data_IF_789203071090
#
_entry.id   IF_789203071090
#
_cell.length_a   1.000
_cell.length_b   1.000
_cell.length_c   1.000
_cell.angle_alpha   90.00
_cell.angle_beta   90.00
_cell.angle_gamma   90.00
#
_symmetry.space_group_name_H-M   'P 1'
#
loop_
_entity.id
_entity.type
_entity.pdbx_description
1 polymer ?
#
# COMPACT_ATOMS: atom_id res chain seq x y z
N UNK A 1 -2.45 10.03 -18.65
CA UNK A 1 -3.13 8.55 -18.12
C UNK A 1 -2.14 7.64 -17.86
N UNK A 2 -2.92 6.62 -16.65
CA UNK A 2 -2.28 5.66 -16.31
C UNK A 2 -2.32 4.02 -16.63
N UNK A 3 -3.26 4.03 -17.92
CA UNK A 3 -4.07 3.26 -18.50
C UNK A 3 -4.77 1.95 -17.49
N UNK A 4 -4.88 2.31 -16.67
CA UNK A 4 -5.98 1.75 -15.45
C UNK A 4 -7.08 1.74 -15.25
N UNK A 5 -7.62 2.40 -16.19
CA UNK A 5 -9.18 2.39 -16.52
C UNK A 5 -9.29 3.00 -18.16
N UNK A 6 -10.67 2.53 -18.22
CA UNK A 6 -10.98 2.68 -20.12
C UNK A 6 -11.94 3.21 -20.15
N UNK A 7 -12.61 4.32 -20.89
CA UNK A 7 -14.11 4.85 -21.28
C UNK A 7 -14.61 3.51 -21.61
N UNK A 8 -16.42 3.72 -21.19
CA UNK A 8 -17.10 2.37 -21.82
C UNK A 8 -18.30 3.19 -22.18
N UNK A 9 -19.39 2.72 -23.38
CA UNK A 9 -19.90 3.97 -24.04
C UNK A 9 -21.43 3.14 -23.25
N UNK A 10 -21.41 1.80 -22.64
CA UNK A 10 -22.11 1.37 -21.74
C UNK A 10 -21.53 0.74 -20.49
N UNK A 11 -22.85 1.09 -19.63
CA UNK A 11 -22.31 0.42 -18.49
C UNK A 11 -22.36 -0.81 -18.14
N UNK A 12 -21.59 -1.34 -17.23
CA UNK A 12 -20.58 -2.74 -17.34
C UNK A 12 -22.04 -3.38 -16.31
N UNK A 13 -21.51 -4.56 -15.76
CA UNK A 13 -23.19 -5.41 -15.03
C UNK A 13 -22.84 -4.95 -13.56
N UNK A 14 -21.52 -4.16 -13.01
CA UNK A 14 -21.67 -3.73 -11.91
C UNK A 14 -21.10 -2.50 -12.06
N UNK A 15 -21.85 -1.28 -11.57
CA UNK A 15 -20.91 0.25 -10.76
C UNK A 15 -20.96 -0.26 -9.32
N UNK A 16 -19.22 0.46 -9.30
CA UNK A 16 -18.83 0.76 -8.06
C UNK A 16 -19.00 2.11 -7.47
N UNK A 17 -19.80 1.76 -6.13
CA UNK A 17 -19.82 3.44 -5.62
C UNK A 17 -18.63 3.76 -5.31
N UNK A 18 -18.42 5.01 -5.80
CA UNK A 18 -17.12 5.50 -4.88
C UNK A 18 -17.56 7.18 -4.30
N UNK A 19 -16.44 7.51 -3.66
CA UNK A 19 -16.65 8.44 -2.85
C UNK A 19 -14.85 9.44 -2.45
N UNK A 20 -15.13 10.81 -2.46
CA UNK A 20 -13.38 11.15 -1.97
C UNK A 20 -13.36 11.76 -0.87
N UNK A 21 -12.50 11.09 0.23
CA UNK A 21 -11.52 10.99 1.64
C UNK A 21 -10.75 12.37 1.22
N UNK A 22 -10.81 13.81 2.05
CA UNK A 22 -9.85 14.94 2.19
C UNK A 22 -8.92 13.78 3.05
N UNK A 23 -7.55 14.13 2.96
CA UNK A 23 -6.48 14.15 4.09
C UNK A 23 -6.06 15.05 4.26
N UNK A 24 -5.14 15.22 5.30
CA UNK A 24 -4.09 16.11 5.79
C UNK A 24 -2.85 15.54 5.23
N UNK A 25 -2.59 15.80 3.91
CA UNK A 25 -1.39 15.56 3.10
C UNK A 25 -0.89 16.17 2.14
N UNK A 26 0.29 16.59 2.04
CA UNK A 26 0.73 17.77 1.33
C UNK A 26 0.61 17.28 -0.46
N UNK A 27 1.05 15.86 -0.43
CA UNK A 27 1.17 15.51 -1.70
C UNK A 27 -0.11 14.60 -2.10
N UNK A 28 -0.97 13.99 -1.33
CA UNK A 28 -2.05 13.12 -1.68
C UNK A 28 -3.33 13.72 -0.76
N UNK A 29 -3.74 14.65 -0.82
CA UNK A 29 -4.50 15.46 -0.25
C UNK A 29 -6.22 14.56 -0.92
N UNK A 30 -6.51 13.82 -1.65
CA UNK A 30 -7.58 13.20 -2.05
C UNK A 30 -7.13 11.67 -1.85
N UNK A 31 -7.95 11.08 -1.14
CA UNK A 31 -7.97 9.45 -1.51
C UNK A 31 -9.73 9.10 -2.04
N UNK A 32 -9.15 8.40 -2.90
CA UNK A 32 -10.51 7.71 -3.34
C UNK A 32 -11.11 6.39 -2.94
N UNK A 33 -12.42 6.12 -2.30
CA UNK A 33 -12.68 4.87 -1.73
C UNK A 33 -13.72 4.41 -2.81
N UNK A 34 -13.38 3.46 -3.06
CA UNK A 34 -13.76 1.97 -3.77
C UNK A 34 -15.06 1.20 -2.53
N UNK A 35 -16.30 1.69 -2.77
CA UNK A 35 -17.49 0.82 -1.72
C UNK A 35 -17.87 0.05 -2.57
N UNK A 36 -16.87 -1.59 -2.24
CA UNK A 36 -17.70 -2.55 -2.82
C UNK A 36 -18.63 -3.20 -2.06
N UNK A 37 -18.54 -2.68 -0.52
CA UNK A 37 -19.54 -2.81 0.51
C UNK A 37 -21.23 -2.48 0.65
N UNK A 38 -21.11 -1.64 -0.43
CA UNK A 38 -22.41 -0.55 -0.68
C UNK A 38 -23.47 -1.70 -1.58
N UNK A 39 -24.59 -1.91 -0.33
CA UNK A 39 -25.83 -2.81 -0.87
C UNK A 39 -26.59 -2.24 -2.12
N UNK A 40 -27.15 -3.02 -2.79
CA UNK A 40 -27.54 -2.35 -4.55
C UNK A 40 -29.21 -2.66 -3.92
N UNK A 41 -30.10 -2.41 -4.36
CA UNK A 41 -31.82 -2.28 -4.42
C UNK A 41 -32.11 -4.55 -4.43
N UNK A 42 -31.41 -5.35 -4.52
CA UNK A 42 -31.68 -6.37 -3.75
C UNK A 42 -31.17 -6.84 -2.78
N UNK A 43 -30.16 -5.86 -1.86
CA UNK A 43 -29.84 -5.79 -0.36
C UNK A 43 -28.58 -6.67 -0.63
N UNK A 44 -28.03 -6.32 -1.42
CA UNK A 44 -26.36 -7.60 -1.42
C UNK A 44 -25.72 -6.69 -2.49
N UNK A 45 -24.44 -6.33 -1.39
CA UNK A 45 -23.30 -5.92 -1.98
C UNK A 45 -22.36 -6.77 -3.24
N UNK A 46 -21.18 -6.23 -3.71
CA UNK A 46 -20.35 -6.63 -4.88
C UNK A 46 -19.50 -7.76 -4.00
N UNK A 47 -18.76 -7.81 -2.87
CA UNK A 47 -18.30 -7.93 -1.85
C UNK A 47 -19.05 -9.21 -0.97
N UNK A 48 -20.02 -9.34 -1.12
CA UNK A 48 -21.22 -10.57 -0.61
C UNK A 48 -20.84 -11.81 -2.06
N UNK A 49 -21.23 -11.11 -3.03
CA UNK A 49 -20.62 -12.38 -4.53
C UNK A 49 -19.44 -12.61 -4.49
N UNK A 50 -18.18 -11.84 -3.76
CA UNK A 50 -17.06 -11.97 -3.98
C UNK A 50 -16.27 -13.04 -2.95
N UNK A 51 -15.41 -14.46 -3.68
CA UNK A 51 -14.59 -14.69 -2.65
C UNK A 51 -13.50 -13.91 -2.23
N UNK A 52 -12.95 -14.37 -1.06
CA UNK A 52 -12.18 -13.40 -0.64
C UNK A 52 -10.09 -13.52 -1.10
N UNK A 53 -10.83 -15.13 -1.23
CA UNK A 53 -9.70 -15.88 -1.23
C UNK A 53 -9.03 -16.48 0.40
N UNK A 54 -7.63 -17.21 0.22
CA UNK A 54 -7.06 -17.95 1.57
C UNK A 54 -6.76 -16.41 1.75
N UNK A 55 -6.24 -16.13 3.47
CA UNK A 55 -5.46 -15.49 3.66
C UNK A 55 -4.17 -15.31 3.73
N UNK A 56 -3.26 -14.58 2.53
CA UNK A 56 -1.73 -14.75 2.84
C UNK A 56 -1.42 -13.68 2.96
N UNK A 57 -1.91 -12.78 4.14
CA UNK A 57 -1.30 -11.39 4.65
C UNK A 57 -0.84 -12.28 5.97
N UNK A 58 0.54 -11.60 5.70
CA UNK A 58 1.49 -11.60 7.51
C UNK A 58 0.52 -11.02 8.52
N UNK A 59 1.00 -11.69 9.20
CA UNK A 59 0.52 -10.83 10.84
C UNK A 59 1.45 -9.57 11.16
N UNK A 60 0.82 -8.67 11.16
CA UNK A 60 1.36 -7.24 11.59
C UNK A 60 2.50 -7.41 12.96
N UNK A 61 2.20 -8.35 13.48
CA UNK A 61 3.61 -8.59 14.72
C UNK A 61 4.79 -9.66 13.90
N UNK A 62 4.23 -10.15 13.26
CA UNK A 62 5.53 -11.10 12.92
C UNK A 62 6.22 -10.02 11.47
N UNK A 63 5.36 -9.54 10.92
CA UNK A 63 6.21 -7.97 10.35
C UNK A 63 6.67 -7.05 11.01
N UNK A 64 6.48 -6.50 12.09
CA UNK A 64 7.04 -6.27 13.27
C UNK A 64 8.60 -6.66 13.79
N UNK A 65 8.10 -7.64 14.13
CA UNK A 65 9.52 -8.65 14.82
C UNK A 65 10.37 -8.58 13.52
N UNK A 66 10.33 -8.93 12.44
CA UNK A 66 11.31 -8.91 11.10
C UNK A 66 11.64 -7.53 10.94
N UNK A 67 11.12 -6.45 10.93
CA UNK A 67 11.98 -5.31 10.92
C UNK A 67 12.59 -5.00 11.87
N UNK A 68 12.61 -5.37 13.85
CA UNK A 68 13.28 -5.25 14.64
C UNK A 68 13.80 -6.09 14.89
N UNK A 69 14.29 -7.24 14.33
CA UNK A 69 14.97 -8.62 14.60
C UNK A 69 16.59 -8.16 14.24
N UNK A 70 17.15 -7.47 13.28
CA UNK A 70 18.72 -6.96 12.96
C UNK A 70 19.03 -5.79 13.20
N UNK A 71 19.67 -4.80 13.10
CA UNK A 71 20.36 -3.88 13.19
C UNK A 71 20.41 -2.71 12.47
N UNK A 72 19.85 -3.08 10.91
CA UNK A 72 19.55 -2.00 10.14
C UNK A 72 18.56 -2.33 9.64
N UNK A 73 17.44 -1.35 9.88
CA UNK A 73 16.18 -1.46 9.56
C UNK A 73 16.27 -0.54 8.14
N UNK A 74 14.85 -1.39 7.17
CA UNK A 74 14.60 -1.03 5.87
C UNK A 74 13.25 -0.74 5.87
N UNK A 75 12.77 0.29 5.19
CA UNK A 75 11.03 0.52 4.85
C UNK A 75 11.04 1.08 3.58
N UNK A 76 10.12 0.18 2.75
CA UNK A 76 9.86 0.92 1.00
C UNK A 76 8.09 0.57 1.11
N UNK A 77 7.75 1.40 0.35
CA UNK A 77 6.32 1.28 -0.42
C UNK A 77 6.69 0.97 -1.91
N UNK A 78 5.16 -0.02 -2.09
CA UNK A 78 5.20 -0.06 -3.65
C UNK A 78 4.10 0.64 -4.09
N UNK A 79 4.40 1.80 -5.07
CA UNK A 79 3.86 2.79 -5.35
C UNK A 79 2.77 2.40 -6.37
N UNK A 80 1.60 2.86 -5.98
CA UNK A 80 -0.17 2.35 -6.64
C UNK A 80 -0.01 0.94 -7.01
N UNK A 81 0.47 -0.23 -6.06
CA UNK A 81 0.87 -1.64 -6.14
C UNK A 81 -0.71 -2.00 -6.77
N UNK A 82 -1.91 -1.69 -5.97
CA UNK A 82 -3.27 -2.70 -6.84
C UNK A 82 -3.06 -1.93 -8.12
N UNK A 83 -3.00 -0.88 -9.06
CA UNK A 83 -3.43 -0.08 -10.18
C UNK A 83 -2.12 -1.14 -11.63
N UNK A 84 -1.08 -1.88 -10.72
CA UNK A 84 -0.27 -2.56 -11.81
C UNK A 84 -0.52 -3.73 -12.32
N UNK A 85 -1.86 -4.48 -11.36
CA UNK A 85 -2.39 -5.75 -11.47
C UNK A 85 -3.19 -5.37 -12.17
N UNK A 86 -3.28 -6.24 -13.25
CA UNK A 86 -4.21 -6.68 -14.33
C UNK A 86 -5.44 -7.08 -13.86
N UNK A 87 -6.76 -6.89 -14.24
CA UNK A 87 -7.96 -7.68 -14.00
C UNK A 87 -7.53 -8.78 -15.41
N UNK A 88 -8.60 -10.01 -15.08
CA UNK A 88 -8.86 -10.63 -16.41
C UNK A 88 -10.11 -10.17 -17.38
N UNK A 89 -10.03 -9.99 -18.82
CA UNK A 89 -10.77 -9.12 -18.97
C UNK A 89 -12.82 -9.34 -19.18
N UNK A 90 -12.58 -11.10 -18.78
CA UNK A 90 -13.99 -10.84 -18.40
C UNK A 90 -14.22 -10.78 -16.89
N UNK A 91 -13.61 -10.08 -16.14
CA UNK A 91 -13.96 -9.90 -15.18
C UNK A 91 -14.07 -8.09 -14.28
N UNK A 92 -13.31 -7.57 -15.62
CA UNK A 92 -13.31 -5.83 -15.67
C UNK A 92 -14.98 -5.18 -16.19
N UNK A 93 -15.49 -6.19 -16.88
CA UNK A 93 -17.49 -6.10 -16.29
C UNK A 93 -18.05 -5.41 -15.18
N UNK A 94 -17.19 -6.26 -13.92
CA UNK A 94 -17.90 -6.02 -12.65
C UNK A 94 -16.96 -4.85 -12.19
N UNK A 95 -16.20 -4.57 -12.46
CA UNK A 95 -15.55 -3.19 -12.21
C UNK A 95 -15.73 -1.79 -12.82
N UNK A 96 -17.10 -1.33 -12.79
CA UNK A 96 -17.32 -0.12 -13.96
C UNK A 96 -17.67 0.92 -12.68
N UNK A 97 -16.98 2.21 -13.13
CA UNK A 97 -17.43 3.24 -12.54
C UNK A 97 -17.79 4.45 -12.96
N UNK A 98 -18.91 5.46 -12.03
CA UNK A 98 -19.49 6.36 -12.66
C UNK A 98 -18.73 7.70 -13.00
N UNK A 99 -18.14 8.45 -13.86
CA UNK A 99 -17.16 9.71 -13.53
C UNK A 99 -17.62 11.24 -14.32
N UNK A 100 -17.23 12.29 -14.20
CA UNK A 100 -17.13 13.27 -14.50
C UNK A 100 -15.93 13.95 -14.36
N UNK A 101 -15.89 15.10 -15.10
CA UNK A 101 -14.83 16.24 -14.16
C UNK A 101 -15.56 17.58 -14.10
N UNK A 102 -16.59 17.93 -14.98
CA UNK A 102 -17.27 19.18 -14.25
C UNK A 102 -18.66 18.28 -13.98
N UNK A 103 -19.54 19.17 -12.87
CA UNK A 103 -20.52 18.97 -13.03
C UNK A 103 -22.05 18.95 -14.22
N UNK A 104 -21.28 20.18 -15.36
CA UNK A 104 -21.78 20.32 -16.06
C UNK A 104 -21.75 19.33 -17.54
N UNK A 105 -20.58 18.24 -16.71
CA UNK A 105 -20.18 17.23 -17.73
C UNK A 105 -21.31 16.39 -17.54
N UNK A 106 -21.79 15.37 -19.14
CA UNK A 106 -22.50 13.73 -18.91
C UNK A 106 -21.58 13.40 -18.09
N UNK A 107 -22.29 12.51 -17.33
CA UNK A 107 -21.74 11.04 -16.30
C UNK A 107 -21.44 10.26 -17.59
N UNK A 108 -19.57 9.58 -17.34
CA UNK A 108 -19.53 8.85 -18.15
C UNK A 108 -19.09 7.52 -17.72
N UNK A 109 -19.38 6.53 -17.93
CA UNK A 109 -18.79 4.97 -17.36
C UNK A 109 -17.29 4.59 -18.05
N UNK A 110 -16.47 4.27 -17.30
CA UNK A 110 -15.12 3.77 -16.79
C UNK A 110 -14.81 2.22 -16.17
N UNK A 111 -14.66 0.85 -16.83
CA UNK A 111 -14.23 -0.07 -16.67
C UNK A 111 -13.05 0.12 -16.20
N UNK A 112 -12.45 -0.35 -15.01
CA UNK A 112 -11.53 -0.54 -14.06
C UNK A 112 -10.64 -1.97 -14.67
N UNK A 113 -9.65 -1.57 -14.97
CA UNK A 113 -8.48 -2.65 -15.76
C UNK A 113 -7.86 -3.82 -14.75
N UNK A 114 -7.18 -2.86 -13.52
CA UNK A 114 -6.74 -3.39 -12.64
C UNK A 114 -7.47 -4.19 -11.39
N UNK A 115 -6.72 -4.43 -10.48
CA UNK A 115 -7.28 -4.72 -9.23
C UNK A 115 -7.32 -3.57 -8.30
N UNK A 116 -8.93 -3.82 -7.69
CA UNK A 116 -9.36 -2.64 -7.27
C UNK A 116 -9.51 -2.67 -5.94
N UNK A 117 -8.94 -1.79 -4.90
CA UNK A 117 -9.01 -2.11 -3.38
C UNK A 117 -10.20 -1.05 -2.91
N UNK A 118 -10.56 -1.92 -2.09
CA UNK A 118 -12.16 -1.81 -1.36
C UNK A 118 -13.21 -3.10 -1.73
N UNK A 119 -12.48 -4.13 -2.99
CA UNK A 119 -12.83 -5.47 -3.05
C UNK A 119 -12.38 -6.34 -2.45
N UNK A 120 -13.22 -7.21 -1.96
CA UNK A 120 -13.41 -8.01 -1.26
C UNK A 120 -11.48 -9.46 -1.22
N UNK A 121 -11.43 -9.32 -2.96
CA UNK A 121 -10.55 -10.52 -3.02
C UNK A 121 -8.82 -9.26 -3.45
N UNK A 122 -8.86 -8.20 -3.44
CA UNK A 122 -7.98 -7.25 -3.69
C UNK A 122 -7.12 -7.78 -2.83
N UNK A 123 -6.89 -8.17 -1.50
CA UNK A 123 -5.36 -7.64 -0.59
C UNK A 123 -4.74 -9.52 -1.29
N UNK A 124 -6.10 -10.34 -1.53
CA UNK A 124 -5.22 -11.45 -1.91
C UNK A 124 -5.13 -11.53 -2.99
N UNK A 125 -5.17 -11.33 -4.11
CA UNK A 125 -4.81 -11.63 -5.52
C UNK A 125 -3.50 -10.16 -5.17
N UNK A 126 -3.46 -9.23 -4.84
CA UNK A 126 -1.95 -8.48 -4.85
C UNK A 126 -1.15 -8.89 -4.14
N UNK A 127 -0.87 -9.97 -2.81
CA UNK A 127 -0.16 -10.73 -2.44
C UNK A 127 0.35 -12.08 -3.10
N UNK A 128 -0.92 -12.45 -4.06
CA UNK A 128 -0.44 -13.47 -5.21
C UNK A 128 0.81 -13.40 -6.06
N UNK A 129 -0.23 -12.04 -6.64
CA UNK A 129 0.76 -11.55 -7.95
C UNK A 129 2.57 -11.41 -6.84
N UNK A 130 2.66 -10.85 -5.66
CA UNK A 130 3.65 -10.68 -5.43
C UNK A 130 4.53 -12.38 -4.63
N UNK A 131 4.33 -13.46 -4.61
CA UNK A 131 4.53 -14.80 -4.61
C UNK A 131 4.97 -15.53 -5.63
N UNK A 132 3.97 -15.11 -6.73
CA UNK A 132 4.38 -15.53 -7.79
C UNK A 132 5.33 -14.58 -8.34
N UNK A 133 5.52 -13.78 -8.27
CA UNK A 133 6.92 -13.01 -8.61
C UNK A 133 8.09 -13.55 -7.99
N UNK A 134 7.73 -13.65 -6.77
CA UNK A 134 9.10 -14.48 -6.01
C UNK A 134 9.34 -15.57 -6.05
N UNK A 135 8.38 -16.70 -7.07
CA UNK A 135 8.41 -17.80 -7.08
C UNK A 135 9.28 -17.73 -9.10
N UNK A 136 8.65 -17.03 -9.50
CA UNK A 136 9.44 -17.02 -11.09
C UNK A 136 10.94 -16.71 -10.87
N UNK A 137 11.29 -15.50 -10.25
CA UNK A 137 12.26 -14.52 -10.43
C UNK A 137 13.36 -14.44 -8.94
N UNK A 138 12.34 -15.18 -8.10
CA UNK A 138 13.40 -14.60 -6.45
C UNK A 138 14.95 -15.90 -6.51
N UNK A 139 14.99 -16.71 -7.30
CA UNK A 139 16.51 -17.48 -6.96
C UNK A 139 17.58 -16.36 -7.18
N UNK A 140 17.37 -15.60 -8.00
CA UNK A 140 18.36 -14.44 -8.40
C UNK A 140 18.26 -13.12 -7.59
N UNK A 141 17.25 -12.92 -6.17
CA UNK A 141 17.44 -12.07 -5.43
C UNK A 141 16.93 -12.71 -3.99
N UNK A 142 17.88 -13.39 -3.74
CA UNK A 142 17.47 -13.98 -2.46
C UNK A 142 16.80 -13.18 -0.75
N UNK A 143 17.85 -12.03 -0.93
CA UNK A 143 17.21 -11.25 0.59
C UNK A 143 15.98 -10.12 -0.08
N UNK A 144 15.60 -9.87 -1.41
CA UNK A 144 14.50 -9.31 -1.60
C UNK A 144 13.31 -10.41 -1.67
N UNK A 145 13.58 -11.46 -2.11
CA UNK A 145 12.16 -12.90 -1.90
C UNK A 145 12.02 -13.34 -0.65
N UNK A 146 13.01 -12.88 0.52
CA UNK A 146 12.61 -13.10 1.69
C UNK A 146 12.46 -11.91 2.63
N UNK A 147 12.31 -10.82 2.23
CA UNK A 147 11.65 -9.53 2.69
C UNK A 147 10.32 -9.39 2.19
N UNK A 148 10.39 -9.65 0.71
CA UNK A 148 8.66 -9.74 0.31
C UNK A 148 7.90 -11.05 0.84
N UNK A 149 8.63 -12.51 1.12
CA UNK A 149 7.91 -13.11 1.66
C UNK A 149 7.50 -12.99 3.30
N UNK A 150 8.07 -12.70 4.42
CA UNK A 150 7.98 -12.55 5.22
C UNK A 150 7.60 -11.34 5.81
N UNK A 151 8.13 -10.23 5.27
CA UNK A 151 7.87 -8.77 6.18
C UNK A 151 6.98 -7.53 4.48
N UNK A 152 6.14 -7.97 3.71
CA UNK A 152 5.59 -7.05 3.13
C UNK A 152 4.16 -7.12 3.77
N UNK A 153 3.37 -6.12 4.03
CA UNK A 153 2.43 -6.09 4.38
C UNK A 153 1.32 -4.81 3.77
N UNK A 154 0.30 -5.50 2.93
CA UNK A 154 -0.14 -4.35 1.83
C UNK A 154 0.72 -4.44 0.84
N UNK A 155 1.15 -3.13 0.76
CA UNK A 155 1.90 -1.90 -0.35
C UNK A 155 3.40 -1.59 0.72
N UNK A 156 3.36 -1.94 1.73
CA UNK A 156 4.71 -1.30 2.76
C UNK A 156 5.91 -2.80 3.00
N UNK A 157 6.47 -2.72 2.87
CA UNK A 157 7.96 -3.51 3.14
C UNK A 157 8.93 -3.01 4.25
N UNK A 158 8.76 -3.57 5.09
CA UNK A 158 9.38 -3.51 6.45
C UNK A 158 9.98 -4.16 6.55
N UNK A 159 11.78 -4.49 6.96
CA UNK A 159 12.66 -5.12 6.71
C UNK A 159 14.11 -4.95 7.60
N UNK A 160 14.59 -5.97 8.39
CA UNK A 160 15.96 -5.99 9.12
C UNK A 160 17.32 -6.42 8.45
N UNK A 161 18.74 -6.02 8.29
CA UNK A 161 19.66 -7.12 7.84
C UNK A 161 20.39 -6.32 8.95
N UNK A 162 21.65 -7.41 8.59
CA UNK A 162 22.89 -7.18 9.74
C UNK A 162 23.31 -6.21 9.90
N UNK A 163 24.18 -5.49 8.57
CA UNK A 163 25.44 -4.44 8.45
C UNK A 163 24.60 -3.59 7.40
N UNK A 164 24.97 -2.36 6.95
CA UNK A 164 24.93 -1.43 6.05
C UNK A 164 24.91 -2.59 4.23
N UNK A 165 26.12 -3.07 3.90
CA UNK A 165 26.31 -3.77 2.93
C UNK A 165 24.93 -4.49 2.56
N UNK A 166 24.43 -5.48 3.52
CA UNK A 166 23.16 -6.18 2.92
C UNK A 166 22.01 -5.62 3.09
N UNK A 167 21.92 -3.99 3.65
CA UNK A 167 21.36 -3.34 3.53
C UNK A 167 20.86 -2.50 2.19
N UNK A 168 22.35 -2.15 1.49
CA UNK A 168 22.43 -1.98 0.04
C UNK A 168 22.02 -3.16 -0.62
N UNK A 169 22.65 -3.87 -0.84
CA UNK A 169 21.96 -5.43 -1.05
C UNK A 169 20.69 -5.77 -1.57
N UNK A 170 19.75 -5.18 0.08
CA UNK A 170 18.37 -6.04 -0.48
C UNK A 170 18.05 -4.67 -0.86
N UNK A 171 17.79 -3.47 -0.74
CA UNK A 171 17.49 -2.38 -1.63
C UNK A 171 17.96 -2.48 -3.32
N UNK A 172 18.83 -3.03 -3.62
CA UNK A 172 19.39 -3.31 -5.03
C UNK A 172 18.35 -4.08 -5.13
N UNK A 173 18.16 -5.39 -4.56
CA UNK A 173 17.72 -6.18 -4.93
C UNK A 173 16.03 -6.72 -5.38
N UNK A 174 15.46 -5.67 -4.51
CA UNK A 174 14.17 -5.52 -4.24
C UNK A 174 13.72 -4.37 -5.36
N UNK A 175 14.85 -3.63 -5.42
CA UNK A 175 14.14 -2.57 -6.79
C UNK A 175 14.31 -3.27 -8.21
N UNK A 176 15.59 -4.31 -8.43
CA UNK A 176 15.08 -4.89 -9.39
C UNK A 176 13.97 -6.25 -9.12
N UNK A 177 13.60 -7.10 -8.67
CA UNK A 177 12.47 -8.23 -8.55
C UNK A 177 11.30 -7.38 -8.63
N UNK A 178 10.89 -6.23 -8.19
CA UNK A 178 9.79 -5.61 -8.17
C UNK A 178 9.68 -5.18 -9.53
N UNK A 179 10.53 -4.21 -9.93
CA UNK A 179 11.05 -4.03 -11.29
C UNK A 179 10.18 -5.30 -12.37
N UNK A 180 10.60 -6.27 -12.46
CA UNK A 180 10.38 -7.09 -13.36
C UNK A 180 8.70 -7.76 -13.24
N UNK A 181 7.89 -7.13 -12.52
CA UNK A 181 6.66 -7.13 -12.54
C UNK A 181 6.02 -5.54 -12.94
N UNK A 182 6.82 -4.92 -12.94
CA UNK A 182 6.45 -3.74 -13.15
C UNK A 182 6.11 -2.68 -12.14
N UNK A 183 6.00 -2.87 -11.27
CA UNK A 183 6.34 -2.03 -9.62
C UNK A 183 7.64 -1.38 -9.32
N UNK A 184 7.22 -0.63 -9.04
CA UNK A 184 7.91 0.98 -8.73
C UNK A 184 7.60 1.59 -6.87
N UNK A 185 9.22 1.23 -6.63
CA UNK A 185 9.42 1.18 -5.22
C UNK A 185 9.61 2.50 -4.55
N UNK A 186 8.96 3.36 -3.51
CA UNK A 186 8.77 4.76 -3.15
C UNK A 186 9.20 4.79 -1.94
N UNK A 187 9.02 5.96 -0.76
CA UNK A 187 8.79 6.33 0.53
C UNK A 187 10.01 5.43 1.37
N UNK A 188 11.34 5.30 0.68
CA UNK A 188 12.38 4.95 1.19
C UNK A 188 13.05 5.16 2.43
N UNK A 189 13.05 4.64 3.69
CA UNK A 189 13.95 5.11 4.80
C UNK A 189 14.59 3.79 5.59
N UNK A 190 15.40 4.50 6.11
CA UNK A 190 16.34 3.27 7.20
C UNK A 190 16.47 4.09 7.93
N UNK A 191 17.56 3.63 9.18
CA UNK A 191 18.24 4.07 10.15
C UNK A 191 19.75 3.97 10.34
N UNK A 192 20.16 3.66 8.83
CA UNK A 192 21.46 4.26 8.26
C UNK A 192 21.37 4.92 6.64
N UNK A 193 21.20 6.28 6.69
CA UNK A 193 21.19 7.09 5.76
C UNK A 193 21.53 6.98 4.80
N UNK A 194 23.20 6.35 5.37
CA UNK A 194 24.20 5.93 3.76
C UNK A 194 23.43 4.49 2.76
N UNK A 195 22.91 4.21 3.11
CA UNK A 195 22.21 3.36 2.65
C UNK A 195 21.11 3.97 0.91
N UNK A 196 20.84 5.04 1.28
CA UNK A 196 19.59 5.73 0.64
C UNK A 196 20.51 6.82 -0.15
N UNK A 197 21.29 7.25 -0.14
CA UNK A 197 22.63 8.25 -0.41
C UNK A 197 22.38 8.42 -2.11
N UNK A 198 22.28 7.45 -2.47
CA UNK A 198 22.31 6.77 -4.04
C UNK A 198 21.01 6.69 -4.64
N UNK A 199 19.81 7.40 -4.00
CA UNK A 199 18.45 7.52 -4.36
C UNK A 199 17.68 8.65 -4.41
N UNK A 200 17.16 9.09 -5.60
CA UNK A 200 16.85 10.64 -5.56
C UNK A 200 16.38 10.67 -4.40
N UNK A 201 16.19 12.07 -4.14
CA UNK A 201 15.34 12.77 -2.99
C UNK A 201 13.38 12.31 -2.73
N UNK A 202 12.95 12.42 -4.08
CA UNK A 202 11.52 12.07 -4.32
C UNK A 202 11.38 10.45 -4.40
N UNK A 203 12.01 9.60 -4.29
CA UNK A 203 11.94 8.32 -4.04
C UNK A 203 12.18 8.13 -2.54
N UNK A 204 12.71 8.83 -1.76
CA UNK A 204 13.22 8.56 -0.48
C UNK A 204 11.50 9.07 0.69
N UNK A 205 11.79 8.46 1.55
CA UNK A 205 10.36 9.03 2.46
C UNK A 205 10.54 10.58 2.74
N UNK A 206 9.31 11.16 2.84
CA UNK A 206 9.62 12.62 3.28
C UNK A 206 10.13 13.02 4.53
N UNK A 207 11.37 13.48 4.44
CA UNK A 207 12.50 13.50 5.60
C UNK A 207 11.79 15.14 5.74
N UNK A 208 10.91 15.78 5.22
CA UNK A 208 9.79 17.17 5.41
C UNK A 208 9.65 17.38 6.32
N UNK A 209 9.62 16.76 7.05
CA UNK A 209 9.32 17.73 8.94
C UNK A 209 10.00 18.81 8.98
N UNK A 210 10.29 19.69 8.86
CA UNK A 210 10.96 20.91 9.56
C UNK A 210 11.36 21.07 11.56
N UNK A 211 11.27 19.34 11.36
CA UNK A 211 11.74 19.10 13.09
C UNK A 211 12.89 18.94 12.89
N UNK A 212 13.71 19.05 14.15
CA UNK A 212 15.09 18.11 14.37
C UNK A 212 15.07 16.67 13.86
N UNK A 213 16.12 16.55 13.68
CA UNK A 213 16.45 15.27 13.29
C UNK A 213 16.08 14.01 14.38
N UNK A 214 16.46 14.41 15.64
CA UNK A 214 15.90 13.53 16.50
C UNK A 214 14.32 13.34 16.51
N UNK A 215 13.61 13.86 16.19
CA UNK A 215 12.24 14.21 16.21
C UNK A 215 11.33 13.74 15.26
N UNK A 216 11.99 13.02 14.25
CA UNK A 216 12.13 12.75 13.00
C UNK A 216 10.82 11.35 13.66
N UNK A 217 9.49 10.96 13.22
CA UNK A 217 8.91 10.08 13.31
C UNK A 217 8.06 9.96 11.95
N UNK A 218 8.25 8.50 11.43
CA UNK A 218 7.53 8.07 10.12
C UNK A 218 6.00 6.75 10.79
N UNK A 219 5.22 6.96 10.44
CA UNK A 219 4.22 6.30 10.21
C UNK A 219 4.73 4.77 10.00
N UNK A 220 4.79 3.90 10.43
CA UNK A 220 5.18 2.31 9.68
C UNK A 220 3.89 1.30 10.11
N UNK A 221 2.97 0.77 9.03
CA UNK A 221 2.11 -0.37 9.67
C UNK A 221 1.20 -0.03 11.01
N UNK A 222 0.68 0.93 11.38
CA UNK A 222 -0.04 1.87 12.32
C UNK A 222 0.88 2.06 13.60
N UNK A 223 2.11 2.12 13.55
CA UNK A 223 2.65 3.11 15.21
C UNK A 223 3.51 3.86 14.65
N UNK A 224 4.73 4.92 14.84
CA UNK A 224 5.37 5.86 14.94
C UNK A 224 6.62 5.02 14.51
N UNK A 225 7.47 5.28 14.10
CA UNK A 225 9.09 4.67 14.07
C UNK A 225 9.99 5.73 13.85
N UNK A 226 11.32 6.30 14.61
CA UNK A 226 12.03 7.00 14.53
C UNK A 226 13.30 6.39 13.89
N UNK A 227 13.84 6.79 12.81
CA UNK A 227 14.84 5.97 12.09
C UNK A 227 16.35 6.10 12.68
N UNK A 228 16.26 7.70 13.25
CA UNK A 228 17.49 8.08 14.35
C UNK A 228 18.06 7.45 15.22
N UNK A 229 17.02 7.27 15.51
CA UNK A 229 17.21 6.50 17.21
C UNK A 229 17.05 5.28 17.33
N UNK A 230 16.15 4.73 15.74
CA UNK A 230 15.85 3.03 16.17
C UNK A 230 15.05 3.03 16.37
N UNK A 231 14.44 3.55 17.15
CA UNK A 231 12.95 2.82 18.24
C UNK A 231 11.57 3.50 17.80
N UNK A 232 11.04 2.30 18.06
CA UNK A 232 9.08 2.81 18.15
C UNK A 232 8.28 3.98 19.17
N UNK A 233 7.62 4.89 18.46
CA UNK A 233 7.07 5.86 19.23
C UNK A 233 5.83 5.78 19.39
N UNK A 234 4.93 6.30 20.16
CA UNK A 234 3.37 6.79 19.95
C UNK A 234 3.16 8.09 19.84
N UNK A 235 2.41 8.69 19.59
CA UNK A 235 1.87 10.25 20.01
C UNK A 235 0.36 9.96 20.58
N UNK A 236 -0.01 9.82 21.46
CA UNK A 236 -1.49 9.77 22.32
C UNK A 236 -1.57 11.05 22.72
N UNK A 237 -2.79 11.31 22.12
CA UNK A 237 -3.33 12.95 22.30
C UNK A 237 -4.84 12.66 23.04
N UNK A 238 -4.71 12.66 24.60
CA UNK A 238 -5.94 12.14 25.36
C UNK A 238 -7.01 13.06 24.78
N UNK A 239 -7.96 12.65 24.39
CA UNK A 239 -9.34 14.01 24.64
C UNK A 239 -9.92 14.06 26.04
N UNK A 240 -10.53 15.18 26.12
CA UNK A 240 -10.69 15.83 27.40
C UNK A 240 -11.77 14.59 28.14
N UNK A 241 -12.46 14.35 26.95
CA UNK A 241 -13.86 12.88 27.09
C UNK A 241 -13.59 12.07 26.31
N UNK A 242 -13.67 10.94 26.96
CA UNK A 242 -13.27 9.74 25.81
C UNK A 242 -14.55 8.91 26.26
N UNK A 243 -15.60 9.07 25.91
CA UNK A 243 -16.77 8.19 26.02
C UNK A 243 -16.82 6.65 25.43
N UNK A 244 -15.80 6.52 25.10
CA UNK A 244 -16.03 4.48 24.35
C UNK A 244 -14.77 4.82 24.12
N UNK A 245 -14.38 2.99 23.89
CA UNK A 245 -13.02 2.74 23.77
C UNK A 245 -12.20 2.93 22.38
N UNK A 246 -13.51 3.16 21.44
CA UNK A 246 -12.97 3.50 20.10
C UNK A 246 -12.58 4.69 20.30
N UNK A 247 -13.20 5.81 20.70
CA UNK A 247 -12.58 6.86 20.79
C UNK A 247 -11.45 7.04 21.42
N UNK A 248 -11.20 5.94 22.59
CA UNK A 248 -9.72 5.93 23.05
C UNK A 248 -8.56 5.86 21.96
N UNK A 249 -8.51 4.23 21.05
CA UNK A 249 -8.14 3.89 20.38
C UNK A 249 -8.24 4.60 19.12
N UNK A 250 -9.04 5.89 18.63
CA UNK A 250 -8.43 6.51 17.29
C UNK A 250 -7.35 7.70 17.95
N UNK A 251 -6.85 7.93 18.96
CA UNK A 251 -5.84 8.80 19.04
C UNK A 251 -4.13 7.72 19.09
N UNK A 252 -4.42 6.99 18.87
CA UNK A 252 -2.97 6.17 18.92
C UNK A 252 -2.44 6.11 17.40
#
# INVERSE_FOLDING_TARGET
DLGHMEYTPTPGIYVIPHFAILRDSPTSPIRVVFDGSCRDSSGVSLNDRLLSGPPLQKDITEVLTHFRLKPVAITTDIKMMYRKIWLHPDDQKFQTIVWRKSESDPLKNYALKTVTYGLKPAPFLAQRVLRQLVSENGRWYPLASKAVLEACFMDDICYSVDDEKAGRQLKTELQELLKCAGFELRKWASNKPAILEDLPPDHRADILSLRPPEDFCMHILGIEWNPVGDVFTYKITLPDTANSKRTVLSQV
#
